data_IF_362544874606
#
_entry.id   IF_362544874606
#
_cell.length_a   1.000
_cell.length_b   1.000
_cell.length_c   1.000
_cell.angle_alpha   90.00
_cell.angle_beta   90.00
_cell.angle_gamma   90.00
#
_symmetry.space_group_name_H-M   'P 1'
#
loop_
_entity.id
_entity.type
_entity.pdbx_description
1 polymer ?
#
# COMPACT_ATOMS: atom_id res chain seq x y z
N UNK A 1 -29.48 4.97 10.19
CA UNK A 1 -27.94 5.09 10.14
C UNK A 1 -27.65 4.05 8.64
N UNK A 2 -27.05 5.08 7.73
CA UNK A 2 -26.42 3.70 6.45
C UNK A 2 -25.25 3.15 6.86
N UNK A 3 -24.77 1.75 7.73
CA UNK A 3 -23.92 1.11 7.97
C UNK A 3 -23.21 1.11 6.27
N UNK A 4 -21.88 1.76 6.51
CA UNK A 4 -20.80 1.66 5.11
C UNK A 4 -20.16 0.06 5.52
N UNK A 5 -20.78 -1.13 4.89
CA UNK A 5 -20.00 -2.37 4.73
C UNK A 5 -19.16 -2.40 3.53
N UNK A 6 -17.66 -2.92 3.88
CA UNK A 6 -16.92 -2.57 2.45
C UNK A 6 -16.59 -4.24 2.43
N UNK A 7 -16.38 -4.84 0.99
CA UNK A 7 -15.81 -5.73 0.71
C UNK A 7 -14.38 -5.81 0.76
N UNK A 8 -13.72 -7.44 0.36
CA UNK A 8 -12.51 -7.20 0.15
C UNK A 8 -11.92 -6.52 -1.21
N UNK A 9 -13.15 -7.11 -2.00
CA UNK A 9 -12.94 -6.67 -3.27
C UNK A 9 -13.26 -5.12 -3.57
N UNK A 10 -14.12 -4.79 -3.03
CA UNK A 10 -13.87 -3.49 -3.10
C UNK A 10 -12.55 -2.19 -2.49
N UNK A 11 -12.11 -2.80 -1.50
CA UNK A 11 -10.19 -2.60 -1.15
C UNK A 11 -9.70 -2.90 -1.91
N UNK A 12 -9.70 -3.89 -2.58
CA UNK A 12 -8.55 -4.17 -3.31
C UNK A 12 -8.48 -3.69 -5.22
N UNK A 13 -9.23 -2.75 -5.19
CA UNK A 13 -9.44 -2.35 -6.49
C UNK A 13 -8.49 -0.93 -5.93
N UNK A 14 -8.50 -0.36 -5.01
CA UNK A 14 -7.69 0.73 -4.65
C UNK A 14 -6.42 0.79 -4.16
N UNK A 15 -5.56 -0.42 -3.74
CA UNK A 15 -4.70 -0.87 -2.70
C UNK A 15 -3.82 -1.97 -3.24
N UNK A 16 -4.64 -3.10 -4.07
CA UNK A 16 -3.43 -3.68 -4.60
C UNK A 16 -2.84 -4.70 -3.44
N UNK A 17 -2.66 -4.71 -2.12
CA UNK A 17 -2.57 -5.26 -1.10
C UNK A 17 -3.38 -5.96 -0.28
N UNK A 18 -3.64 -7.85 -0.80
CA UNK A 18 -4.87 -8.30 -0.03
C UNK A 18 -4.91 -8.71 1.48
N UNK A 19 -3.77 -8.35 2.17
CA UNK A 19 -3.44 -8.25 3.70
C UNK A 19 -4.44 -7.14 3.88
N UNK A 20 -4.14 -5.77 3.41
CA UNK A 20 -4.94 -5.08 3.81
C UNK A 20 -6.13 -4.78 3.41
N UNK A 21 -6.45 -4.60 2.21
CA UNK A 21 -7.62 -5.53 1.70
C UNK A 21 -8.98 -6.04 3.10
N UNK A 22 -8.35 -7.37 3.08
CA UNK A 22 -9.08 -8.23 4.69
C UNK A 22 -8.95 -7.46 5.59
N UNK A 23 -8.07 -7.23 6.36
CA UNK A 23 -7.92 -6.00 7.48
C UNK A 23 -8.86 -5.49 7.22
N UNK A 24 -8.89 -4.62 6.70
CA UNK A 24 -10.18 -3.16 6.60
C UNK A 24 -11.16 -3.42 6.21
N UNK A 25 -11.55 -5.37 5.49
CA UNK A 25 -13.25 -5.52 5.48
C UNK A 25 -13.66 -6.26 6.68
N UNK A 26 -12.84 -6.72 7.30
CA UNK A 26 -13.03 -7.25 8.66
C UNK A 26 -13.39 -6.59 9.67
N UNK A 27 -12.51 -4.96 9.37
CA UNK A 27 -12.82 -3.76 10.32
C UNK A 27 -14.15 -2.87 10.40
N UNK A 28 -14.80 -3.32 9.06
CA UNK A 28 -15.88 -2.56 8.04
C UNK A 28 -17.41 -2.64 9.38
N UNK A 29 -18.35 -1.38 9.18
CA UNK A 29 -19.04 -1.20 9.75
C UNK A 29 -18.39 -0.05 10.53
N UNK A 30 -18.13 0.96 9.61
CA UNK A 30 -17.82 2.42 10.11
C UNK A 30 -18.93 3.16 10.36
N UNK A 31 -18.67 4.29 11.33
CA UNK A 31 -19.90 4.75 12.00
C UNK A 31 -19.77 6.29 10.85
N UNK A 32 -18.69 6.72 10.46
CA UNK A 32 -18.65 7.74 9.33
C UNK A 32 -17.39 7.36 8.79
N UNK A 33 -16.91 8.81 7.66
CA UNK A 33 -15.94 8.62 7.06
C UNK A 33 -13.93 8.68 7.52
N UNK A 34 -14.50 9.48 9.24
CA UNK A 34 -13.21 9.74 9.96
C UNK A 34 -13.10 9.08 10.36
N UNK A 35 -13.97 7.93 10.99
CA UNK A 35 -13.48 6.31 11.58
C UNK A 35 -13.24 5.88 10.15
N UNK A 36 -13.66 5.51 9.28
CA UNK A 36 -13.38 5.10 8.41
C UNK A 36 -11.68 5.35 7.96
N UNK A 37 -11.54 6.38 7.97
CA UNK A 37 -9.93 6.77 7.49
C UNK A 37 -9.20 6.80 8.86
N UNK A 38 -9.30 6.69 9.81
CA UNK A 38 -8.30 6.25 11.28
C UNK A 38 -8.38 5.20 11.02
N UNK A 39 -9.36 3.90 10.80
CA UNK A 39 -9.27 2.73 10.83
C UNK A 39 -8.27 1.98 9.87
N UNK A 40 -8.23 2.68 8.66
CA UNK A 40 -7.65 2.62 7.70
C UNK A 40 -6.08 2.74 8.33
N UNK A 41 -5.71 4.25 8.44
CA UNK A 41 -4.61 4.26 8.49
C UNK A 41 -3.97 3.69 9.61
N UNK A 42 -4.64 3.16 10.71
CA UNK A 42 -4.66 2.34 12.27
C UNK A 42 -3.91 0.97 11.13
N UNK A 43 -4.61 0.70 10.22
CA UNK A 43 -4.26 -0.75 10.17
C UNK A 43 -3.53 -1.02 9.16
N UNK A 44 -2.73 0.19 8.41
CA UNK A 44 -2.08 0.37 6.98
C UNK A 44 -0.40 0.45 8.20
N UNK A 45 -0.46 1.11 9.23
CA UNK A 45 0.79 1.70 9.60
C UNK A 45 0.71 0.76 10.80
N UNK A 46 0.11 -0.33 11.23
CA UNK A 46 0.42 -1.02 12.57
C UNK A 46 0.34 -2.63 12.10
N UNK A 47 -0.69 -2.89 10.85
CA UNK A 47 -0.78 -4.26 11.04
C UNK A 47 -0.51 -4.87 9.23
N UNK A 48 -0.04 -3.73 8.95
CA UNK A 48 0.14 -3.97 7.45
C UNK A 48 2.06 -4.21 7.58
N UNK A 49 3.11 -5.33 7.95
CA UNK A 49 3.93 -5.07 7.84
C UNK A 49 4.55 -5.65 6.12
N UNK A 50 4.51 -4.58 5.38
CA UNK A 50 4.72 -4.82 3.61
C UNK A 50 6.36 -5.66 4.24
N UNK A 51 5.61 -7.06 4.11
CA UNK A 51 7.38 -8.04 3.96
C UNK A 51 7.67 -7.61 2.84
N UNK A 52 9.10 -7.92 3.06
CA UNK A 52 9.62 -8.27 1.78
C UNK A 52 9.27 -9.44 0.40
N UNK A 53 8.34 -10.33 1.77
CA UNK A 53 8.12 -11.03 0.60
C UNK A 53 6.62 -10.55 -0.18
N UNK A 54 6.15 -10.09 -0.06
CA UNK A 54 4.78 -9.56 -0.52
C UNK A 54 5.68 -8.36 -2.16
N UNK A 55 6.80 -7.85 -1.53
CA UNK A 55 7.48 -7.04 -2.74
C UNK A 55 8.49 -8.39 -3.41
N UNK A 56 9.05 -9.32 -2.94
CA UNK A 56 9.26 -10.61 -3.71
C UNK A 56 8.36 -11.02 -4.81
N UNK A 57 6.74 -11.55 -4.80
CA UNK A 57 6.41 -11.89 -5.43
C UNK A 57 5.73 -10.80 -6.77
N UNK A 58 6.25 -9.65 -6.66
CA UNK A 58 6.34 -8.41 -8.12
C UNK A 58 7.72 -9.14 -8.93
N UNK A 59 8.80 -9.26 -7.56
CA UNK A 59 9.95 -9.33 -8.48
C UNK A 59 10.20 -9.94 -9.17
N UNK A 60 9.84 -11.46 -9.04
CA UNK A 60 9.37 -12.76 -10.03
C UNK A 60 9.10 -12.73 -11.35
N UNK A 61 8.63 -11.46 -11.61
CA UNK A 61 7.68 -11.28 -13.00
C UNK A 61 8.42 -10.55 -13.67
N UNK A 62 9.99 -9.90 -13.71
CA UNK A 62 10.75 -8.68 -14.04
C UNK A 62 12.03 -8.76 -14.31
N UNK A 63 12.90 -8.98 -15.29
CA UNK A 63 14.40 -8.25 -15.86
C UNK A 63 14.55 -7.07 -16.16
N UNK A 64 14.11 -6.43 -14.99
CA UNK A 64 14.13 -4.78 -15.67
C UNK A 64 15.01 -4.36 -14.23
N UNK A 65 15.58 -3.52 -14.90
CA UNK A 65 16.63 -2.80 -13.45
C UNK A 65 15.99 -1.60 -12.94
N UNK A 66 14.85 -1.45 -13.73
CA UNK A 66 14.16 -0.27 -12.60
C UNK A 66 13.32 -0.91 -11.45
N UNK A 67 12.81 -2.06 -11.66
CA UNK A 67 12.01 -2.50 -10.44
C UNK A 67 12.86 -2.98 -9.49
N UNK A 68 14.73 -3.01 -9.66
CA UNK A 68 15.15 -3.81 -8.43
C UNK A 68 15.48 -2.17 -8.17
N UNK A 69 16.05 -1.11 -8.84
CA UNK A 69 16.03 0.56 -7.88
C UNK A 69 14.54 0.38 -7.44
N UNK A 70 13.38 0.42 -7.67
CA UNK A 70 12.03 0.45 -6.53
C UNK A 70 12.08 0.01 -5.60
N UNK A 71 12.52 -1.10 -5.52
CA UNK A 71 13.11 -2.11 -4.28
C UNK A 71 14.21 -1.68 -3.44
N UNK A 72 15.01 -1.31 -3.94
CA UNK A 72 16.22 -0.58 -3.32
C UNK A 72 15.63 0.75 -2.24
N UNK A 73 14.83 1.66 -2.70
CA UNK A 73 14.48 2.60 -2.41
C UNK A 73 13.50 2.39 -1.66
N UNK A 74 12.78 1.55 -2.01
CA UNK A 74 11.60 1.56 -1.37
C UNK A 74 12.11 1.12 0.42
N UNK A 75 13.54 0.27 0.56
CA UNK A 75 14.15 -0.46 1.38
C UNK A 75 14.11 0.99 2.00
N UNK A 76 15.25 1.83 1.78
CA UNK A 76 15.96 3.52 1.88
C UNK A 76 14.49 4.29 2.55
N UNK A 77 13.89 4.46 2.12
CA UNK A 77 12.80 5.11 2.37
C UNK A 77 11.79 4.85 3.94
N UNK A 78 11.71 3.43 3.98
CA UNK A 78 11.39 2.82 4.91
C UNK A 78 11.88 2.64 6.36
N UNK A 79 13.46 2.83 5.80
CA UNK A 79 14.41 2.65 6.94
C UNK A 79 14.18 4.48 7.71
N UNK A 80 14.24 5.14 6.42
CA UNK A 80 14.45 6.33 6.85
C UNK A 80 13.38 7.11 7.56
N UNK A 81 11.66 6.27 7.46
CA UNK A 81 10.69 7.04 8.06
C UNK A 81 10.09 6.07 8.65
N UNK A 82 9.96 4.92 8.64
CA UNK A 82 9.49 4.25 9.06
C UNK A 82 8.51 3.28 8.92
N UNK A 83 8.28 3.08 7.72
CA UNK A 83 7.14 2.62 6.62
C UNK A 83 7.31 2.80 5.30
N UNK A 84 6.55 2.33 4.81
CA UNK A 84 6.39 1.86 3.03
C UNK A 84 6.45 3.16 2.26
N UNK A 85 6.89 3.52 0.90
CA UNK A 85 6.70 4.67 0.23
C UNK A 85 5.00 4.60 -0.04
N UNK A 86 3.76 5.26 0.14
CA UNK A 86 2.71 4.96 -0.72
C UNK A 86 2.51 6.07 -1.55
N UNK A 87 2.04 6.00 -2.92
CA UNK A 87 1.97 6.73 -4.27
C UNK A 87 0.67 6.41 -4.70
N UNK A 88 -0.20 7.52 -5.35
CA UNK A 88 -1.19 6.88 -6.17
C UNK A 88 -1.02 6.64 -7.67
N UNK A 89 -0.80 5.47 -7.86
CA UNK A 89 -0.54 4.76 -9.16
C UNK A 89 -1.13 5.01 -10.50
N UNK A 90 -2.54 5.27 -10.22
CA UNK A 90 -3.72 5.51 -11.73
C UNK A 90 -3.04 6.52 -12.21
N UNK A 91 -2.56 5.55 -13.40
CA UNK A 91 -1.98 6.84 -14.67
C UNK A 91 -1.04 7.29 -14.35
N UNK A 92 0.13 6.82 -13.69
CA UNK A 92 1.97 6.70 -13.45
C UNK A 92 2.31 5.49 -13.60
N UNK A 93 3.64 5.77 -14.80
CA UNK A 93 4.33 4.89 -15.19
C UNK A 93 5.24 4.12 -14.07
N UNK A 94 6.23 2.69 -14.12
CA UNK A 94 6.94 2.32 -13.01
C UNK A 94 8.01 3.68 -12.83
N UNK A 95 8.66 4.29 -13.97
CA UNK A 95 9.48 5.16 -14.09
C UNK A 95 9.21 6.20 -13.45
N UNK A 96 8.11 6.71 -13.44
CA UNK A 96 7.27 8.00 -12.51
C UNK A 96 7.66 8.11 -11.16
N UNK A 97 6.74 7.16 -11.12
CA UNK A 97 6.75 5.99 -9.17
C UNK A 97 8.48 6.19 -8.55
N UNK A 98 9.26 5.86 -9.26
CA UNK A 98 10.77 5.63 -9.24
C UNK A 98 11.48 7.00 -9.10
N UNK A 99 10.84 8.42 -9.42
CA UNK A 99 11.31 9.62 -9.90
C UNK A 99 10.73 10.21 -8.45
N UNK A 100 9.27 9.71 -8.42
CA UNK A 100 8.04 10.27 -7.04
C UNK A 100 9.29 9.74 -5.74
N UNK A 101 9.16 8.26 -5.39
CA UNK A 101 9.98 8.12 -4.57
C UNK A 101 11.37 8.22 -4.55
N UNK A 102 12.26 8.58 -5.16
CA UNK A 102 13.48 9.25 -4.90
C UNK A 102 13.36 10.33 -3.96
N UNK A 103 12.78 11.59 -5.20
CA UNK A 103 12.45 12.62 -4.37
C UNK A 103 11.94 13.21 -3.07
N UNK A 104 10.76 11.63 -2.60
CA UNK A 104 10.31 12.32 -1.16
C UNK A 104 11.07 11.24 -0.19
N UNK A 105 12.24 10.29 -0.76
CA UNK A 105 13.07 9.53 0.03
C UNK A 105 13.77 10.52 0.95
#
# INVERSE_FOLDING_TARGET
MASFSWTEEDVLWCCGSKRFARELASASSFSDLHHAIQSACGIWFNKIRWSKEEQSAAMATSNDTTLQELVDWNIRYQEKFGFVFLIYTSGRGTLEILVELKVNC
#
